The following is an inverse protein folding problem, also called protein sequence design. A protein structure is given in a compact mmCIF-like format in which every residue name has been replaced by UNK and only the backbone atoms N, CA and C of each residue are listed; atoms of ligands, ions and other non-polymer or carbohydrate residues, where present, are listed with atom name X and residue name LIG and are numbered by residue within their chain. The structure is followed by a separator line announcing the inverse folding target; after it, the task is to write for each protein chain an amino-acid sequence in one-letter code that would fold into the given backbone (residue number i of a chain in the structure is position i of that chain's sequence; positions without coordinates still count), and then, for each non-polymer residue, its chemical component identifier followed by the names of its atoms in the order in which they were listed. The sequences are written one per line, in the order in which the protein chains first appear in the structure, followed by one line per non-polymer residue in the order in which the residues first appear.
data_IF_975563300594
#
_entry.id   IF_975563300594
#
_cell.length_a   1.000
_cell.length_b   1.000
_cell.length_c   1.000
_cell.angle_alpha   90.00
_cell.angle_beta   90.00
_cell.angle_gamma   90.00
#
_symmetry.space_group_name_H-M   'P 1'
#
loop_
_entity.id
_entity.type
_entity.pdbx_description
1 polymer ?
#
# COMPACT_ATOMS: atom_id res chain seq x y z
N UNK A 1 -0.49 -5.68 -22.41
CA UNK A 1 -0.75 -5.78 -20.09
C UNK A 1 -2.61 -6.64 -20.20
N UNK A 2 -1.49 -8.06 -19.33
CA UNK A 2 -2.76 -8.78 -19.31
C UNK A 2 -3.39 -8.48 -17.90
N UNK A 3 -4.18 -7.79 -18.36
CA UNK A 3 -5.28 -7.08 -16.65
C UNK A 3 -5.79 -8.71 -15.72
N UNK A 4 -5.73 -9.78 -16.38
CA UNK A 4 -5.62 -10.78 -14.86
C UNK A 4 -4.37 -11.48 -14.44
N UNK A 5 -3.24 -11.14 -15.02
CA UNK A 5 -2.07 -11.20 -14.30
C UNK A 5 -2.02 -9.81 -13.72
N UNK A 6 -2.49 -8.86 -13.71
CA UNK A 6 -2.32 -7.52 -12.52
C UNK A 6 -3.09 -7.66 -11.57
N UNK A 7 -4.70 -7.78 -11.62
CA UNK A 7 -5.23 -8.68 -10.84
C UNK A 7 -4.97 -9.27 -9.83
N UNK A 8 -4.35 -10.56 -10.38
CA UNK A 8 -3.54 -11.40 -9.48
C UNK A 8 -2.63 -10.80 -8.56
N UNK A 9 -1.37 -10.27 -9.03
CA UNK A 9 -0.94 -9.41 -8.52
C UNK A 9 -1.07 -8.51 -7.50
N UNK A 10 -1.88 -8.06 -7.25
CA UNK A 10 -2.66 -6.95 -6.81
C UNK A 10 -3.21 -7.39 -5.22
N UNK A 11 -4.11 -9.28 -5.87
CA UNK A 11 -4.82 -9.92 -4.90
C UNK A 11 -3.48 -10.23 -3.67
N UNK A 12 -2.86 -11.01 -4.36
CA UNK A 12 -1.16 -11.69 -3.66
C UNK A 12 -0.85 -10.44 -2.53
N UNK A 13 -0.64 -9.40 -2.87
CA UNK A 13 -0.32 -8.31 -2.13
C UNK A 13 -1.35 -7.94 -0.93
N UNK A 14 -2.85 -8.57 -1.51
CA UNK A 14 -4.01 -7.85 -0.43
C UNK A 14 -3.71 -9.19 0.57
N UNK A 15 -3.77 -10.23 0.16
CA UNK A 15 -3.87 -11.86 1.10
C UNK A 15 -2.46 -11.67 2.18
N UNK A 16 -1.54 -11.22 1.37
CA UNK A 16 -0.14 -11.37 2.33
C UNK A 16 -0.66 -10.55 3.50
N UNK A 17 -0.99 -9.21 3.46
CA UNK A 17 -1.58 -7.99 4.49
C UNK A 17 -2.63 -8.33 5.39
N UNK A 18 -3.57 -9.67 4.82
CA UNK A 18 -4.56 -9.58 5.45
C UNK A 18 -3.81 -11.10 6.44
N UNK A 19 -3.03 -11.87 5.71
CA UNK A 19 -2.36 -12.93 6.81
C UNK A 19 -1.61 -12.27 7.92
N UNK A 20 -1.14 -11.38 7.81
CA UNK A 20 0.22 -10.54 8.93
C UNK A 20 -0.91 -9.51 9.97
N UNK A 21 -1.71 -8.72 9.25
CA UNK A 21 -2.38 -7.89 10.42
C UNK A 21 -2.97 -7.69 11.44
N UNK A 22 -3.27 -9.61 11.86
CA UNK A 22 -3.83 -9.74 12.98
C UNK A 22 -2.10 -9.90 14.18
N UNK A 23 -1.26 -9.89 13.79
CA UNK A 23 -0.20 -10.22 14.82
C UNK A 23 1.22 -8.77 14.23
N UNK A 24 0.91 -8.28 13.37
CA UNK A 24 1.53 -6.73 12.90
C UNK A 24 1.43 -5.53 13.75
N UNK A 25 2.19 -4.76 14.19
CA UNK A 25 2.08 -3.39 14.50
C UNK A 25 0.67 -2.99 14.13
N UNK A 26 -0.30 -2.42 14.79
CA UNK A 26 -1.68 -1.83 14.29
C UNK A 26 -1.14 -0.26 14.03
N UNK A 27 -0.22 0.35 14.57
CA UNK A 27 0.27 1.50 14.10
C UNK A 27 1.18 1.98 12.61
N UNK A 28 0.86 3.00 12.07
CA UNK A 28 2.08 2.87 11.08
C UNK A 28 3.21 3.27 10.92
N UNK A 29 4.84 2.45 10.46
CA UNK A 29 6.08 2.52 10.52
C UNK A 29 6.54 4.08 10.59
N UNK A 30 5.89 5.09 9.53
CA UNK A 30 5.91 6.74 9.40
C UNK A 30 4.91 7.26 9.75
N UNK A 31 5.22 7.96 10.42
CA UNK A 31 3.95 9.02 10.62
C UNK A 31 4.13 10.65 10.15
N UNK A 32 4.98 10.89 9.42
CA UNK A 32 5.29 12.43 8.91
C UNK A 32 4.62 12.35 7.64
N UNK A 33 3.22 12.77 7.75
CA UNK A 33 2.75 12.90 6.19
C UNK A 33 3.54 13.51 5.46
N UNK A 34 4.05 14.55 5.63
CA UNK A 34 5.03 15.19 4.59
C UNK A 34 6.01 14.33 3.90
N UNK A 35 6.75 13.57 4.63
CA UNK A 35 7.65 12.91 3.85
C UNK A 35 6.90 11.62 3.15
N UNK A 36 5.63 11.00 3.70
CA UNK A 36 4.49 10.22 2.89
C UNK A 36 3.96 10.70 1.94
N UNK A 37 4.16 12.03 1.79
CA UNK A 37 3.50 13.19 0.51
C UNK A 37 4.71 13.19 -0.67
N UNK A 38 5.79 13.22 0.00
CA UNK A 38 6.81 13.51 -0.70
C UNK A 38 7.00 12.22 -1.34
N UNK A 39 7.03 10.97 -1.22
CA UNK A 39 7.36 9.61 -1.41
C UNK A 39 6.62 9.22 -2.70
N UNK A 40 5.14 9.30 -2.31
CA UNK A 40 3.90 9.46 -3.29
C UNK A 40 3.40 10.58 -4.13
N UNK A 41 4.49 12.05 -4.26
CA UNK A 41 3.73 12.71 -5.04
C UNK A 41 4.83 13.03 -6.21
N UNK A 42 5.07 12.52 -7.08
CA UNK A 42 5.85 13.13 -8.56
C UNK A 42 5.71 13.85 -9.85
N UNK A 43 6.32 13.99 -10.47
CA UNK A 43 5.41 14.32 -11.90
C UNK A 43 5.24 12.90 -12.57
N UNK A 44 4.00 13.35 -12.80
CA UNK A 44 3.20 12.37 -13.74
C UNK A 44 3.91 12.32 -15.15
N UNK A 45 4.08 10.87 -15.46
CA UNK A 45 4.66 10.84 -17.19
C UNK A 45 3.50 11.30 -18.26
N UNK A 46 4.42 11.79 -18.92
CA UNK A 46 3.15 12.55 -20.33
C UNK A 46 3.00 11.34 -20.97
N UNK A 47 2.91 9.98 -21.13
CA UNK A 47 2.61 8.68 -21.62
C UNK A 47 2.21 7.63 -20.57
N UNK A 48 1.65 6.79 -20.82
CA UNK A 48 1.16 5.17 -19.90
C UNK A 48 2.09 5.18 -19.40
N UNK A 49 2.93 4.46 -17.80
CA UNK A 49 3.37 4.29 -17.29
C UNK A 49 3.35 2.15 -17.04
N UNK A 50 3.83 1.54 -16.81
CA UNK A 50 3.98 -0.19 -16.91
C UNK A 50 2.89 -0.22 -15.51
N UNK A 51 1.78 -0.76 -15.30
CA UNK A 51 1.25 -0.85 -14.63
C UNK A 51 1.35 -1.78 -13.13
N UNK A 52 2.51 -2.92 -13.76
CA UNK A 52 3.10 -3.60 -12.37
C UNK A 52 3.74 -2.78 -11.47
N UNK A 53 4.72 -2.46 -12.92
CA UNK A 53 5.91 -1.12 -11.64
C UNK A 53 5.05 -0.01 -10.97
N UNK A 54 4.17 0.88 -11.54
CA UNK A 54 2.82 1.82 -10.77
C UNK A 54 2.37 0.74 -9.64
N UNK A 55 2.05 -0.38 -9.73
CA UNK A 55 1.58 -0.84 -8.11
C UNK A 55 2.88 -1.16 -7.25
N UNK A 56 3.97 -1.63 -7.60
CA UNK A 56 5.14 -1.58 -7.08
C UNK A 56 5.64 -0.73 -6.27
N UNK A 57 5.49 0.53 -6.83
CA UNK A 57 5.63 2.04 -6.63
C UNK A 57 4.94 2.15 -5.11
N UNK A 58 3.41 2.27 -5.39
CA UNK A 58 2.78 2.72 -4.59
C UNK A 58 2.55 1.86 -3.51
N UNK A 59 2.68 0.57 -3.43
CA UNK A 59 2.85 -0.50 -2.69
C UNK A 59 3.83 0.07 -1.61
N UNK A 60 4.93 0.26 -1.94
CA UNK A 60 6.69 0.91 -1.29
C UNK A 60 6.29 1.93 -0.70
N UNK A 61 5.56 2.61 -1.28
CA UNK A 61 5.36 4.18 -0.93
C UNK A 61 4.53 4.34 0.22
N UNK A 62 3.68 3.78 -0.25
CA UNK A 62 2.17 3.61 1.13
C UNK A 62 2.28 2.60 1.95
N UNK A 63 3.12 1.85 1.88
CA UNK A 63 2.70 0.52 3.32
C UNK A 63 3.44 1.09 4.18
N UNK A 64 4.33 1.86 4.29
CA UNK A 64 5.05 2.42 5.55
C UNK A 64 4.02 2.96 6.40
N UNK A 65 3.13 4.15 6.30
CA UNK A 65 2.09 4.67 6.50
C UNK A 65 1.07 4.66 6.69
N UNK A 66 0.49 3.11 6.55
CA UNK A 66 -0.59 2.34 6.45
C UNK A 66 -1.13 1.58 7.98
N UNK A 67 -2.28 2.57 8.37
CA UNK A 67 -2.81 2.35 9.79
C UNK A 67 -3.20 0.73 9.56
N UNK A 68 -3.00 -0.35 10.80
CA UNK A 68 -3.62 -2.07 10.47
C UNK A 68 -5.21 -1.77 11.00
N UNK A 69 -5.95 -0.88 10.55
CA UNK A 69 -7.53 -0.75 10.73
C UNK A 69 -7.86 -1.77 10.93
N UNK A 70 -7.48 -2.98 9.80
CA UNK A 70 -8.21 -4.63 9.69
C UNK A 70 -7.99 -5.23 11.07
N UNK A 71 -7.22 -4.81 11.86
CA UNK A 71 -6.25 -5.71 12.77
C UNK A 71 -7.90 -5.74 13.78
N UNK A 72 -8.00 -7.29 14.67
CA UNK A 72 -8.52 -7.37 15.48
C UNK A 72 -8.47 -6.01 16.61
N UNK A 73 -7.08 -5.76 16.97
CA UNK A 73 -6.51 -4.96 18.17
C UNK A 73 -6.59 -3.73 17.54
N UNK A 74 -7.23 -2.89 16.65
CA UNK A 74 -7.77 -1.63 16.12
C UNK A 74 -8.76 -1.18 16.48
N UNK A 75 -8.94 -0.02 17.68
CA UNK A 75 -9.88 0.23 18.39
C UNK A 75 -10.08 1.67 18.06
N UNK A 76 -9.44 2.59 16.98
CA UNK A 76 -9.53 3.67 16.77
C UNK A 76 -10.83 4.49 16.34
N UNK A 77 -11.72 3.68 15.96
CA UNK A 77 -12.65 4.90 14.97
C UNK A 77 -14.17 3.56 14.89
N UNK A 78 -15.54 3.87 14.80
CA UNK A 78 -16.37 3.08 14.93
C UNK A 78 -17.34 3.53 13.90
#
# INVERSE_FOLDING_TARGET
MDAGALLHQAADRAAKFLDTVSDAPVRPDVTDAAALRSALVGRLPDTGADASAVLDELVAAASPGIMGSQSPRFFGFV
#
